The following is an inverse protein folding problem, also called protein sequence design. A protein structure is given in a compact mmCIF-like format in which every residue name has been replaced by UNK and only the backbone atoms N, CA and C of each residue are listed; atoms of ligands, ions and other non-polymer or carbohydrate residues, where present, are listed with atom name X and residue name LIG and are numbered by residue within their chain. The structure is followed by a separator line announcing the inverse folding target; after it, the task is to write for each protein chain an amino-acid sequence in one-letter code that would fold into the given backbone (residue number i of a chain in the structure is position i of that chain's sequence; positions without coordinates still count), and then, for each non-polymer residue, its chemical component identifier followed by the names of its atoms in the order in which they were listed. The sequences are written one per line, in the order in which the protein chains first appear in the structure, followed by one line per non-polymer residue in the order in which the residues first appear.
data_IF_338456347955
#
_entry.id   IF_338456347955
#
_cell.length_a   1.000
_cell.length_b   1.000
_cell.length_c   1.000
_cell.angle_alpha   90.00
_cell.angle_beta   90.00
_cell.angle_gamma   90.00
#
_symmetry.space_group_name_H-M   'P 1'
#
loop_
_entity.id
_entity.type
_entity.pdbx_description
1 polymer ?
#
# COMPACT_ATOMS: atom_id res chain seq x y z
N UNK A 1 53.69 -9.72 13.74
CA UNK A 1 53.14 -8.55 13.55
C UNK A 1 52.61 -9.05 11.73
N UNK A 2 50.96 -9.29 11.56
CA UNK A 2 50.74 -9.17 10.03
C UNK A 2 50.17 -7.74 9.25
N UNK A 3 50.72 -6.92 8.63
CA UNK A 3 50.92 -6.14 7.72
C UNK A 3 49.21 -6.54 6.90
N UNK A 4 48.95 -6.06 6.92
CA UNK A 4 47.89 -5.82 5.41
C UNK A 4 47.97 -4.61 4.70
N UNK A 5 48.51 -4.92 3.39
CA UNK A 5 48.43 -3.77 2.17
C UNK A 5 47.60 -4.39 1.77
N UNK A 6 47.24 -3.03 0.72
CA UNK A 6 45.71 -2.42 0.15
C UNK A 6 46.12 -2.96 -1.27
N UNK A 7 45.72 -3.17 -2.47
CA UNK A 7 45.84 -3.27 -3.78
C UNK A 7 45.28 -2.47 -4.69
N UNK A 8 45.28 -1.98 -5.81
CA UNK A 8 44.24 -1.35 -6.78
C UNK A 8 44.85 -2.01 -8.14
N UNK A 9 44.30 -1.96 -9.23
CA UNK A 9 45.10 -2.71 -10.43
C UNK A 9 46.41 -2.04 -10.74
N UNK A 10 46.46 -0.90 -10.33
CA UNK A 10 47.90 -0.79 -10.60
C UNK A 10 48.84 -0.39 -9.35
N UNK A 11 48.46 -0.64 -8.63
CA UNK A 11 49.61 -0.38 -7.31
C UNK A 11 49.30 -0.76 -6.19
N UNK A 12 50.31 -1.04 -5.53
CA UNK A 12 49.85 -1.61 -3.63
C UNK A 12 50.41 -0.86 -2.94
N UNK A 13 49.49 -0.36 -1.76
CA UNK A 13 49.25 0.51 -0.96
C UNK A 13 49.48 0.00 0.55
N UNK A 14 50.79 1.17 1.57
CA UNK A 14 50.87 0.12 2.70
C UNK A 14 50.24 1.20 3.87
N UNK A 15 49.54 1.02 4.29
CA UNK A 15 48.33 2.00 5.03
C UNK A 15 49.32 2.79 6.46
N UNK A 16 50.44 1.52 6.99
CA UNK A 16 51.44 1.95 7.69
C UNK A 16 52.12 3.36 7.32
N UNK A 17 52.39 3.09 5.89
CA UNK A 17 53.12 4.19 5.54
C UNK A 17 52.23 5.16 5.34
N UNK A 18 52.46 6.80 5.73
CA UNK A 18 52.13 8.14 5.91
C UNK A 18 51.78 8.31 4.78
N UNK A 19 53.13 8.83 3.72
CA UNK A 19 52.43 8.83 1.95
C UNK A 19 51.13 8.11 1.85
N UNK A 20 51.39 6.73 1.74
CA UNK A 20 50.20 6.21 0.77
C UNK A 20 48.94 5.65 2.04
N UNK A 21 48.76 6.12 2.97
CA UNK A 21 47.82 6.53 3.98
C UNK A 21 46.64 7.90 3.14
N UNK A 22 47.92 8.71 2.95
CA UNK A 22 47.38 9.91 2.47
C UNK A 22 46.62 9.94 0.65
N UNK A 23 47.17 9.14 0.04
CA UNK A 23 47.16 8.76 -1.39
C UNK A 23 45.83 8.21 -1.12
N UNK A 24 45.51 6.81 -0.58
CA UNK A 24 44.60 6.39 -0.42
C UNK A 24 43.24 7.15 -0.15
N UNK A 25 43.31 8.11 0.97
CA UNK A 25 42.08 8.57 1.51
C UNK A 25 41.86 10.04 0.58
N UNK A 26 42.40 10.38 -0.17
CA UNK A 26 42.23 11.10 -1.46
C UNK A 26 41.59 9.96 -3.02
N UNK A 27 42.25 9.16 -2.72
CA UNK A 27 41.37 8.66 -4.15
C UNK A 27 40.29 7.81 -3.49
N UNK A 28 40.00 7.78 -2.17
CA UNK A 28 38.33 7.21 -1.34
C UNK A 28 37.33 8.36 -1.83
N UNK A 29 37.61 9.35 -1.48
CA UNK A 29 37.58 10.92 -1.74
C UNK A 29 36.64 10.85 -3.24
N UNK A 30 37.74 10.50 -3.91
CA UNK A 30 37.76 10.68 -5.48
C UNK A 30 36.24 9.97 -5.97
N UNK A 31 36.72 8.22 -5.67
CA UNK A 31 35.77 7.10 -5.62
C UNK A 31 34.43 7.80 -5.16
N UNK A 32 34.28 8.38 -4.07
CA UNK A 32 32.98 8.59 -3.67
C UNK A 32 32.31 9.65 -4.43
N UNK A 33 33.21 10.40 -4.73
CA UNK A 33 32.64 11.87 -6.09
C UNK A 33 32.18 11.30 -7.26
N UNK A 34 32.94 10.38 -8.06
CA UNK A 34 32.67 10.02 -8.87
C UNK A 34 30.72 9.01 -9.05
N UNK A 35 31.30 8.02 -7.80
CA UNK A 35 30.33 7.30 -7.55
C UNK A 35 29.19 8.27 -7.35
N UNK A 36 28.95 9.49 -6.96
CA UNK A 36 27.87 10.31 -6.76
C UNK A 36 27.39 10.77 -8.40
N UNK A 37 28.39 11.29 -8.71
CA UNK A 37 28.55 11.22 -10.58
C UNK A 37 27.96 10.59 -11.38
N UNK A 38 27.94 9.16 -11.17
CA UNK A 38 27.28 7.79 -11.72
C UNK A 38 26.00 7.89 -11.28
N UNK A 39 25.50 7.42 -9.98
CA UNK A 39 24.36 7.28 -9.46
C UNK A 39 23.60 8.83 -9.98
N UNK A 40 23.64 10.07 -10.09
CA UNK A 40 23.15 11.00 -10.64
C UNK A 40 22.50 10.75 -11.77
N UNK A 41 23.73 10.86 -12.66
CA UNK A 41 23.64 9.83 -14.01
C UNK A 41 22.25 8.86 -14.19
N UNK A 42 22.64 7.95 -13.63
CA UNK A 42 21.52 6.73 -13.72
C UNK A 42 20.34 6.95 -13.47
N UNK A 43 20.09 7.53 -12.21
CA UNK A 43 18.39 8.31 -11.90
C UNK A 43 18.21 9.42 -12.74
N UNK A 44 19.05 9.94 -13.75
CA UNK A 44 18.16 10.68 -14.89
C UNK A 44 18.06 9.61 -16.29
N UNK A 45 18.91 9.51 -16.46
CA UNK A 45 18.61 8.24 -17.64
C UNK A 45 17.63 7.31 -17.42
N UNK A 46 16.98 6.62 -15.88
CA UNK A 46 16.22 6.21 -15.05
C UNK A 46 15.26 6.98 -15.29
N UNK A 47 14.99 8.18 -15.34
CA UNK A 47 13.29 9.21 -15.56
C UNK A 47 13.45 9.29 -17.04
N UNK A 48 14.15 9.63 -17.64
CA UNK A 48 14.19 9.78 -18.87
C UNK A 48 13.78 8.97 -19.46
N UNK A 49 14.20 7.60 -19.21
CA UNK A 49 13.56 6.13 -19.61
C UNK A 49 11.85 6.08 -19.46
N UNK A 50 11.84 6.02 -17.88
CA UNK A 50 10.20 6.50 -17.35
C UNK A 50 9.43 7.30 -18.12
N UNK A 51 9.80 8.87 -18.75
CA UNK A 51 8.85 9.90 -19.30
C UNK A 51 8.74 9.17 -20.27
N UNK A 52 9.78 8.20 -20.87
CA UNK A 52 9.04 7.79 -22.40
C UNK A 52 7.84 6.36 -22.31
N UNK A 53 7.70 5.65 -20.84
CA UNK A 53 7.59 5.07 -20.89
C UNK A 53 8.08 3.13 -21.18
N UNK A 54 9.20 3.73 -21.10
CA UNK A 54 10.31 2.60 -21.90
C UNK A 54 10.86 1.70 -20.65
N UNK A 55 10.79 2.16 -19.67
CA UNK A 55 11.67 1.65 -18.37
C UNK A 55 11.13 0.15 -17.71
N UNK A 56 11.42 -0.39 -17.88
CA UNK A 56 11.00 -1.94 -17.50
C UNK A 56 10.98 -2.19 -16.16
N UNK A 57 10.05 -2.43 -15.46
CA UNK A 57 9.93 -2.99 -13.97
C UNK A 57 9.31 -4.26 -13.89
N UNK A 58 9.25 -4.75 -12.36
CA UNK A 58 8.42 -6.24 -12.22
C UNK A 58 7.08 -5.89 -12.55
N UNK A 59 5.95 -6.09 -13.05
CA UNK A 59 4.60 -6.51 -13.80
C UNK A 59 3.92 -7.33 -12.64
N UNK A 60 2.93 -6.37 -11.94
CA UNK A 60 2.11 -7.86 -11.68
C UNK A 60 1.59 -8.52 -11.81
N UNK A 61 0.73 -9.75 -11.45
CA UNK A 61 0.42 -10.81 -11.81
C UNK A 61 -0.74 -10.24 -12.76
N UNK A 62 -0.94 -11.18 -14.07
CA UNK A 62 -2.03 -10.74 -15.45
C UNK A 62 -1.38 -9.58 -16.36
N UNK A 63 -0.15 -9.07 -15.76
CA UNK A 63 0.79 -8.08 -17.15
C UNK A 63 1.80 -9.07 -17.04
N UNK A 64 2.23 -9.13 -18.63
CA UNK A 64 2.87 -9.70 -19.13
C UNK A 64 4.22 -9.00 -20.21
N UNK A 65 5.19 -8.70 -20.11
CA UNK A 65 5.87 -8.04 -21.15
C UNK A 65 6.39 -9.26 -22.33
N UNK A 66 5.86 -8.43 -23.58
CA UNK A 66 5.57 -9.16 -25.04
C UNK A 66 7.39 -9.13 -25.32
N UNK A 67 7.72 -9.76 -26.58
CA UNK A 67 8.60 -9.82 -27.22
C UNK A 67 9.12 -8.57 -27.58
N UNK A 68 8.21 -7.61 -28.23
CA UNK A 68 7.97 -5.99 -28.41
C UNK A 68 8.97 -5.15 -27.02
N UNK A 69 8.64 -5.63 -25.76
CA UNK A 69 8.86 -4.99 -24.56
C UNK A 69 7.63 -4.53 -24.33
N UNK A 70 6.42 -4.34 -25.22
CA UNK A 70 5.05 -3.91 -25.00
C UNK A 70 4.61 -4.41 -23.43
N UNK A 71 3.97 -4.27 -22.38
CA UNK A 71 3.06 -4.41 -21.43
C UNK A 71 1.46 -5.10 -22.63
N UNK A 72 1.38 -6.40 -21.85
CA UNK A 72 0.31 -7.35 -22.61
C UNK A 72 -0.62 -7.60 -21.41
N UNK A 73 -1.67 -8.13 -21.49
CA UNK A 73 -2.45 -8.71 -20.65
C UNK A 73 -1.66 -10.10 -20.97
N UNK A 74 -1.74 -10.95 -19.88
CA UNK A 74 -1.25 -12.34 -19.22
C UNK A 74 -1.80 -13.34 -20.61
N UNK A 75 -1.48 -13.92 -21.13
CA UNK A 75 -1.68 -14.73 -22.23
C UNK A 75 -2.61 -15.89 -21.26
N UNK A 76 -2.62 -16.17 -20.02
CA UNK A 76 -3.33 -17.39 -19.34
C UNK A 76 -4.71 -16.58 -19.19
N UNK A 77 -6.16 -17.02 -19.70
CA UNK A 77 -7.36 -17.04 -19.78
C UNK A 77 -7.73 -16.94 -18.15
N UNK A 78 -7.38 -18.53 -17.70
CA UNK A 78 -7.62 -18.25 -16.14
C UNK A 78 -7.17 -17.01 -15.44
N UNK A 79 -6.11 -16.33 -15.40
CA UNK A 79 -5.59 -15.34 -14.83
C UNK A 79 -6.44 -14.39 -14.64
N UNK A 80 -7.06 -14.00 -16.35
CA UNK A 80 -7.35 -12.86 -16.73
C UNK A 80 -8.79 -13.04 -15.99
N UNK A 81 -9.46 -14.35 -16.15
CA UNK A 81 -11.14 -13.95 -15.64
C UNK A 81 -11.34 -14.01 -14.71
N UNK A 82 -10.26 -14.29 -13.44
CA UNK A 82 -10.15 -13.94 -11.84
C UNK A 82 -9.64 -12.80 -11.45
N UNK A 83 -8.96 -12.00 -12.31
CA UNK A 83 -8.46 -10.75 -12.37
C UNK A 83 -10.02 -9.67 -12.55
N UNK A 84 -10.58 -9.67 -13.88
CA UNK A 84 -11.90 -9.56 -14.15
C UNK A 84 -12.89 -10.11 -12.91
N UNK A 85 -12.98 -11.15 -12.36
CA UNK A 85 -13.84 -11.24 -11.58
C UNK A 85 -13.81 -10.49 -9.66
N UNK A 86 -12.58 -10.39 -9.69
CA UNK A 86 -12.11 -9.66 -8.41
C UNK A 86 -12.58 -7.65 -9.06
N UNK A 87 -12.37 -7.58 -9.79
CA UNK A 87 -12.53 -6.07 -10.09
C UNK A 87 -14.25 -5.92 -10.12
N UNK A 88 -15.16 -6.74 -11.00
CA UNK A 88 -16.55 -7.08 -10.79
C UNK A 88 -17.26 -7.46 -9.95
N UNK A 89 -16.55 -7.96 -8.50
CA UNK A 89 -17.28 -8.43 -7.37
C UNK A 89 -16.83 -6.93 -6.29
N UNK A 90 -15.50 -6.17 -6.63
CA UNK A 90 -15.52 -4.98 -6.11
C UNK A 90 -16.65 -4.20 -6.43
N UNK A 91 -16.92 -4.00 -7.45
CA UNK A 91 -17.96 -2.69 -8.09
C UNK A 91 -19.27 -3.29 -7.04
N UNK A 92 -19.70 -4.83 -7.28
CA UNK A 92 -20.92 -5.09 -6.68
C UNK A 92 -20.65 -5.06 -4.92
N UNK A 93 -19.50 -5.37 -4.16
CA UNK A 93 -20.10 -5.23 -3.29
C UNK A 93 -19.19 -4.01 -2.45
N UNK A 94 -18.18 -3.13 -3.01
CA UNK A 94 -17.82 -2.33 -2.90
C UNK A 94 -16.74 -2.28 -1.02
N UNK A 95 -16.30 -3.55 -0.86
CA UNK A 95 -15.55 -3.81 -0.24
C UNK A 95 -14.10 -4.86 -0.38
N UNK A 96 -13.32 -4.75 -0.21
CA UNK A 96 -12.35 -5.73 -0.55
C UNK A 96 -12.05 -6.91 0.50
N UNK A 97 -12.39 -6.46 1.52
CA UNK A 97 -13.00 -7.78 3.00
C UNK A 97 -14.08 -8.70 2.67
N UNK A 98 -15.09 -8.30 1.69
CA UNK A 98 -15.97 -8.50 1.24
C UNK A 98 -15.89 -9.49 0.18
N UNK A 99 -15.08 -9.17 -1.06
CA UNK A 99 -14.25 -9.59 -2.52
C UNK A 99 -13.91 -10.83 -1.79
N UNK A 100 -11.98 -10.99 -0.43
CA UNK A 100 -11.92 -11.88 -0.28
C UNK A 100 -13.06 -13.09 0.43
N UNK A 101 -13.52 -12.63 1.30
CA UNK A 101 -14.81 -13.83 1.81
C UNK A 101 -15.62 -14.20 0.44
N UNK A 102 -16.03 -13.69 -0.73
CA UNK A 102 -16.37 -14.50 -1.77
C UNK A 102 -15.59 -15.22 -2.22
N UNK A 103 -14.32 -15.33 -3.08
CA UNK A 103 -13.61 -15.89 -2.88
C UNK A 103 -12.83 -16.92 -2.25
N UNK A 104 -13.27 -16.51 -1.20
CA UNK A 104 -12.63 -18.09 -0.12
C UNK A 104 -14.27 -18.96 0.14
N UNK A 105 -14.90 -18.54 0.07
CA UNK A 105 -16.45 -19.21 -0.30
C UNK A 105 -16.48 -20.42 -1.47
N UNK A 106 -15.72 -19.65 -2.41
CA UNK A 106 -16.07 -20.56 -3.43
C UNK A 106 -14.50 -20.94 -3.97
N UNK A 107 -13.54 -20.89 -2.61
CA UNK A 107 -12.48 -21.83 -2.97
C UNK A 107 -11.16 -21.04 -3.82
N UNK A 108 -11.58 -20.22 -4.40
CA UNK A 108 -11.09 -19.40 -5.59
C UNK A 108 -9.65 -18.84 -5.39
N UNK A 109 -8.59 -19.23 -5.71
CA UNK A 109 -7.34 -18.73 -5.33
C UNK A 109 -6.87 -17.33 -5.93
N UNK A 110 -5.94 -16.86 -6.08
CA UNK A 110 -5.58 -15.51 -6.45
C UNK A 110 -3.82 -15.75 -7.32
N UNK A 111 -4.18 -15.51 -8.71
CA UNK A 111 -2.67 -15.18 -9.02
C UNK A 111 -1.92 -14.10 -8.66
N UNK A 112 -0.35 -14.55 -8.26
CA UNK A 112 0.27 -13.48 -7.27
C UNK A 112 1.78 -13.93 -8.19
N UNK A 113 2.34 -12.73 -8.50
CA UNK A 113 3.95 -12.72 -8.91
C UNK A 113 4.98 -13.00 -8.40
N UNK A 114 5.77 -13.56 -7.80
CA UNK A 114 6.65 -13.51 -6.58
C UNK A 114 7.66 -12.25 -6.83
N UNK A 115 7.64 -11.57 -5.93
CA UNK A 115 8.89 -10.12 -6.06
C UNK A 115 10.19 -10.61 -5.93
N UNK A 116 10.26 -12.04 -5.14
CA UNK A 116 11.67 -12.37 -5.31
C UNK A 116 11.94 -13.77 -5.49
N UNK A 117 12.90 -14.22 -6.68
CA UNK A 117 13.62 -15.85 -6.70
C UNK A 117 14.14 -15.58 -8.24
N UNK A 118 15.00 -16.58 -8.62
CA UNK A 118 15.21 -16.86 -9.83
C UNK A 118 14.62 -16.05 -11.01
N UNK A 119 15.12 -15.51 -11.64
CA UNK A 119 14.14 -15.25 -12.77
C UNK A 119 13.89 -16.41 -13.93
N UNK A 120 12.52 -16.30 -14.68
CA UNK A 120 11.61 -15.47 -14.41
C UNK A 120 10.11 -15.81 -13.74
N UNK A 121 9.97 -14.96 -12.85
CA UNK A 121 8.72 -14.98 -12.04
C UNK A 121 7.18 -15.24 -12.53
N UNK A 122 7.49 -17.19 -12.48
CA UNK A 122 6.07 -16.90 -12.80
C UNK A 122 5.13 -16.88 -11.96
N UNK A 123 3.94 -17.35 -12.62
CA UNK A 123 2.86 -16.21 -11.73
C UNK A 123 2.09 -17.77 -10.77
N UNK A 124 2.31 -17.70 -9.45
CA UNK A 124 1.89 -18.50 -8.55
C UNK A 124 0.91 -18.38 -7.83
N UNK A 125 -0.62 -19.73 -7.71
CA UNK A 125 -1.49 -18.93 -7.53
C UNK A 125 -1.63 -19.52 -6.00
N UNK A 126 -2.17 -18.65 -5.08
CA UNK A 126 -2.01 -18.62 -3.96
C UNK A 126 -3.73 -18.24 -3.11
N UNK A 127 -4.12 -18.68 -1.88
CA UNK A 127 -5.04 -18.89 -1.39
C UNK A 127 -5.44 -17.22 -0.91
N UNK A 128 -7.13 -16.74 -1.31
CA UNK A 128 -7.04 -15.34 -1.01
C UNK A 128 -7.12 -14.67 0.30
N UNK A 129 -5.95 -13.64 0.15
CA UNK A 129 -6.20 -13.01 1.73
C UNK A 129 -5.87 -11.33 1.46
N UNK A 130 -6.66 -10.24 2.30
CA UNK A 130 -7.00 -9.40 2.46
C UNK A 130 -5.56 -8.72 2.04
N UNK A 131 -4.80 -8.97 2.29
CA UNK A 131 -3.58 -8.01 1.91
C UNK A 131 -2.90 -8.24 0.49
N UNK A 132 -3.30 -9.65 -0.40
CA UNK A 132 -3.62 -9.78 -1.29
C UNK A 132 -4.70 -9.44 -2.64
N UNK A 133 -5.97 -9.09 -2.38
CA UNK A 133 -6.95 -8.14 -2.50
C UNK A 133 -6.36 -6.49 -2.65
N UNK A 134 -6.53 -5.83 -1.64
CA UNK A 134 -5.21 -5.12 -1.62
C UNK A 134 -4.48 -4.78 -2.27
N UNK A 135 -3.29 -5.54 -2.53
CA UNK A 135 -2.60 -5.48 -3.50
C UNK A 135 -2.86 -4.91 -5.21
N UNK A 136 -3.80 -5.86 -5.64
CA UNK A 136 -4.80 -5.61 -6.82
C UNK A 136 -5.53 -4.63 -7.00
N UNK A 137 -6.29 -4.13 -6.44
CA UNK A 137 -7.45 -2.81 -6.46
C UNK A 137 -6.69 -1.65 -6.73
N UNK A 138 -5.89 -1.07 -5.55
CA UNK A 138 -4.90 0.06 -5.63
C UNK A 138 -4.24 0.50 -6.91
N UNK A 139 -3.81 -1.16 -7.50
CA UNK A 139 -2.88 -1.06 -8.53
C UNK A 139 -2.78 -0.34 -10.12
N UNK A 140 -2.47 0.87 -10.52
CA UNK A 140 -2.86 1.68 -11.41
C UNK A 140 -2.14 0.56 -12.57
N UNK A 141 -1.43 -0.30 -12.76
CA UNK A 141 -0.98 -0.86 -14.22
C UNK A 141 -2.61 -1.54 -14.00
N UNK A 142 -3.72 -2.37 -13.58
CA UNK A 142 -4.25 -3.10 -14.28
C UNK A 142 -5.54 -1.81 -14.76
N UNK A 143 -5.27 -0.67 -14.48
CA UNK A 143 -6.00 0.37 -15.42
C UNK A 143 -5.05 0.76 -16.95
N UNK A 144 -4.20 0.13 -17.75
CA UNK A 144 -3.63 0.42 -18.69
C UNK A 144 -2.68 1.79 -18.64
N UNK A 145 -2.56 1.85 -17.26
CA UNK A 145 -1.72 3.28 -16.60
C UNK A 145 -0.32 3.09 -16.43
N UNK A 146 0.88 3.62 -17.21
CA UNK A 146 2.16 3.26 -17.01
C UNK A 146 2.48 4.50 -16.00
N UNK A 147 3.36 4.17 -14.54
CA UNK A 147 3.22 4.89 -13.40
C UNK A 147 5.11 4.79 -12.72
N UNK A 148 5.35 5.47 -13.07
CA UNK A 148 6.66 5.64 -12.31
C UNK A 148 6.29 7.05 -10.92
N UNK A 149 7.30 6.69 -9.71
CA UNK A 149 7.47 7.71 -8.55
C UNK A 149 6.12 7.42 -7.85
N UNK A 150 5.81 6.06 -7.52
CA UNK A 150 4.26 5.68 -6.96
C UNK A 150 5.29 5.85 -5.47
N UNK A 151 6.12 5.65 -4.96
CA UNK A 151 6.95 6.07 -3.75
C UNK A 151 8.37 6.33 -3.89
N UNK A 152 8.06 7.42 -2.73
CA UNK A 152 9.29 8.05 -2.28
C UNK A 152 10.19 7.70 -1.36
N UNK A 153 11.53 7.57 -1.27
CA UNK A 153 12.50 7.33 -0.76
C UNK A 153 12.52 8.91 0.14
N UNK A 154 11.77 8.93 1.62
CA UNK A 154 11.76 9.98 2.13
C UNK A 154 12.85 9.72 3.41
N UNK A 155 14.33 10.75 3.27
CA UNK A 155 14.95 10.57 5.20
C UNK A 155 13.99 10.72 6.13
N UNK A 156 14.13 9.73 7.21
CA UNK A 156 12.94 10.37 8.15
C UNK A 156 14.15 9.95 9.19
N UNK A 157 14.56 11.04 10.04
CA UNK A 157 15.12 10.73 11.04
C UNK A 157 14.32 10.45 12.16
N UNK A 158 14.53 9.14 12.61
CA UNK A 158 13.72 8.49 13.47
C UNK A 158 14.47 8.95 15.04
N UNK A 159 15.52 9.07 15.46
CA UNK A 159 16.06 9.74 16.66
C UNK A 159 17.53 9.87 16.00
N UNK A 160 18.19 10.91 17.22
CA UNK A 160 19.45 12.10 17.28
C UNK A 160 20.18 11.47 16.52
N UNK A 161 20.97 10.28 16.31
CA UNK A 161 21.90 10.12 15.39
C UNK A 161 21.37 8.56 14.45
N UNK A 162 20.49 8.50 14.02
CA UNK A 162 20.17 6.81 13.17
C UNK A 162 19.06 7.47 11.84
N UNK A 163 19.76 7.83 10.92
CA UNK A 163 19.05 8.05 9.68
C UNK A 163 18.30 6.71 8.98
N UNK A 164 17.13 6.55 8.84
CA UNK A 164 16.45 5.25 7.93
C UNK A 164 15.77 5.64 6.63
N UNK A 165 16.32 5.79 6.04
CA UNK A 165 15.51 6.07 4.61
C UNK A 165 14.02 5.41 4.88
N UNK A 166 13.06 6.40 4.93
CA UNK A 166 11.53 5.88 4.80
C UNK A 166 10.69 5.82 3.90
N UNK A 167 10.37 4.88 3.38
CA UNK A 167 9.70 5.13 1.54
C UNK A 167 8.34 5.24 2.31
N UNK A 168 7.79 6.41 1.55
CA UNK A 168 6.76 6.80 2.16
C UNK A 168 5.84 6.92 0.16
N UNK A 169 4.52 7.23 0.43
CA UNK A 169 3.37 6.67 -0.52
C UNK A 169 2.99 8.16 -1.30
N UNK A 170 3.46 8.18 -2.51
CA UNK A 170 3.08 9.41 -3.02
C UNK A 170 1.64 9.59 -3.79
N UNK A 171 0.72 10.32 -3.32
CA UNK A 171 -0.52 10.89 -3.92
C UNK A 171 0.14 10.69 -5.79
N UNK A 172 -1.35 10.34 -5.97
CA UNK A 172 -1.37 10.48 -7.50
C UNK A 172 -1.46 11.56 -7.91
N UNK A 173 -1.72 12.65 -7.62
CA UNK A 173 -0.77 13.83 -8.17
C UNK A 173 0.39 14.14 -8.29
N UNK A 174 1.41 13.19 -6.94
CA UNK A 174 2.14 13.89 -7.38
C UNK A 174 3.55 12.88 -7.99
N UNK A 175 2.72 11.79 -8.87
CA UNK A 175 3.52 10.73 -9.69
C UNK A 175 4.31 11.84 -10.83
N UNK A 176 5.76 11.23 -10.73
CA UNK A 176 6.42 11.84 -11.96
C UNK A 176 6.23 11.73 -12.86
N UNK A 177 5.46 10.60 -13.15
CA UNK A 177 4.94 9.98 -14.58
C UNK A 177 4.14 9.24 -14.40
N UNK A 178 2.73 9.73 -15.36
CA UNK A 178 1.29 8.85 -15.24
C UNK A 178 1.49 8.94 -16.71
N UNK A 179 1.94 8.02 -17.25
CA UNK A 179 0.88 7.84 -18.49
C UNK A 179 -0.15 6.52 -18.73
N UNK A 180 -1.44 7.63 -19.35
CA UNK A 180 -2.76 6.96 -19.13
C UNK A 180 -2.65 5.76 -20.59
N UNK A 181 -3.30 5.26 -20.41
CA UNK A 181 -3.73 4.15 -21.65
C UNK A 181 -2.27 3.99 -22.22
N UNK A 182 -1.47 3.49 -21.57
CA UNK A 182 0.11 2.87 -22.41
C UNK A 182 -0.02 1.86 -22.53
N UNK A 183 -0.98 0.65 -21.99
CA UNK A 183 -1.35 -1.07 -22.56
C UNK A 183 -2.28 -0.90 -22.12
N UNK A 184 -3.49 -2.10 -22.61
CA UNK A 184 -4.33 -2.99 -22.53
C UNK A 184 -4.46 -3.04 -20.91
N UNK A 185 -5.21 -2.62 -20.19
CA UNK A 185 -5.82 -2.59 -18.59
C UNK A 185 -7.12 -3.78 -18.86
N UNK A 186 -7.17 -4.05 -17.82
CA UNK A 186 -8.55 -4.62 -17.25
C UNK A 186 -9.79 -3.93 -16.78
N UNK A 187 -9.39 -2.57 -15.96
CA UNK A 187 -10.11 -1.41 -16.03
C UNK A 187 -9.54 -0.54 -16.58
N UNK A 188 -11.09 0.43 -16.81
CA UNK A 188 -10.88 1.87 -17.70
C UNK A 188 -10.15 2.42 -16.48
N UNK A 189 -9.59 3.75 -16.43
CA UNK A 189 -8.55 4.63 -15.46
C UNK A 189 -9.96 5.46 -14.50
N UNK A 190 -11.09 6.32 -15.26
CA UNK A 190 -12.13 6.28 -14.56
C UNK A 190 -12.42 5.46 -13.43
N UNK A 191 -12.98 4.00 -13.51
CA UNK A 191 -13.28 3.01 -12.59
C UNK A 191 -12.11 2.92 -11.76
N UNK A 192 -11.04 2.56 -12.42
CA UNK A 192 -9.72 3.19 -11.11
C UNK A 192 -9.84 3.84 -10.05
N UNK A 193 -10.08 5.30 -10.52
CA UNK A 193 -10.69 6.67 -9.98
C UNK A 193 -11.25 6.71 -8.85
N UNK A 194 -12.74 5.94 -9.57
CA UNK A 194 -13.63 5.21 -8.37
C UNK A 194 -13.27 4.65 -7.48
N UNK A 195 -12.76 3.12 -7.60
CA UNK A 195 -12.21 2.35 -6.71
C UNK A 195 -11.19 2.84 -5.66
N UNK A 196 -10.20 3.73 -6.30
CA UNK A 196 -9.47 4.63 -5.10
C UNK A 196 -10.50 5.20 -4.04
N UNK A 197 -11.30 6.10 -4.70
CA UNK A 197 -12.33 7.06 -3.39
C UNK A 197 -13.09 5.84 -2.73
N UNK A 198 -13.78 4.72 -2.89
CA UNK A 198 -14.63 3.54 -2.29
C UNK A 198 -13.22 3.44 -1.31
N UNK A 199 -12.04 2.73 -2.03
CA UNK A 199 -11.05 2.28 -1.00
C UNK A 199 -10.90 2.90 0.19
N UNK A 200 -10.63 4.44 -0.28
CA UNK A 200 -10.04 5.71 1.03
C UNK A 200 -10.96 5.85 1.81
N UNK A 201 -12.52 5.53 1.45
CA UNK A 201 -13.96 5.64 2.44
C UNK A 201 -13.48 4.32 3.10
N UNK A 202 -13.58 3.33 2.44
CA UNK A 202 -13.59 2.38 3.13
C UNK A 202 -12.76 2.40 4.66
N UNK A 203 -11.22 2.82 4.61
CA UNK A 203 -10.96 3.24 5.57
C UNK A 203 -10.94 3.80 6.72
N UNK A 204 -10.89 3.28 8.16
CA UNK A 204 -12.01 3.74 9.26
C UNK A 204 -10.62 4.19 9.73
N UNK A 205 -10.56 5.53 9.10
CA UNK A 205 -9.59 6.86 9.77
C UNK A 205 -10.42 7.94 10.74
N UNK A 206 -10.71 7.55 11.71
CA UNK A 206 -11.51 8.32 13.07
C UNK A 206 -11.06 10.05 12.85
N UNK A 207 -10.15 10.27 12.76
CA UNK A 207 -9.63 11.69 12.77
C UNK A 207 -10.40 12.36 11.31
N UNK A 208 -10.53 11.78 10.45
CA UNK A 208 -10.49 12.27 8.96
C UNK A 208 -12.27 12.33 8.82
N UNK A 209 -13.42 11.70 9.52
CA UNK A 209 -14.14 11.89 9.29
C UNK A 209 -15.03 10.22 8.76
N UNK A 210 -13.67 9.98 8.05
CA UNK A 210 -14.16 8.21 6.86
C UNK A 210 -15.26 7.66 7.84
N UNK A 211 -16.21 6.55 7.22
CA UNK A 211 -17.64 6.38 7.99
C UNK A 211 -16.71 4.59 7.68
N UNK A 212 -15.92 4.58 7.20
CA UNK A 212 -15.40 3.40 6.83
C UNK A 212 -16.74 2.01 5.75
N UNK A 213 -15.52 0.66 5.74
CA UNK A 213 -16.78 -0.27 5.14
C UNK A 213 -17.70 -0.52 6.15
N UNK A 214 -19.22 -0.54 5.65
CA UNK A 214 -19.99 -0.99 6.99
C UNK A 214 -19.82 -2.64 7.29
N UNK A 215 -19.71 -3.07 8.52
CA UNK A 215 -19.70 -4.17 9.38
C UNK A 215 -21.14 -4.95 9.58
N UNK A 216 -20.74 -6.09 9.73
CA UNK A 216 -21.82 -6.75 10.43
C UNK A 216 -21.82 -7.06 11.72
N UNK A 217 -22.90 -6.17 11.99
CA UNK A 217 -23.08 -6.03 13.66
C UNK A 217 -24.42 -5.50 13.74
N UNK A 218 -25.14 -6.13 15.18
CA UNK A 218 -26.46 -4.93 15.33
C UNK A 218 -26.18 -3.90 15.73
N UNK A 219 -25.13 -3.40 15.58
CA UNK A 219 -25.31 -1.60 15.45
C UNK A 219 -24.95 -0.94 14.08
N UNK A 220 -26.26 -0.71 13.72
CA UNK A 220 -26.33 0.41 12.71
C UNK A 220 -25.69 1.83 12.77
N UNK A 221 -25.45 1.87 14.03
CA UNK A 221 -24.71 3.63 13.91
C UNK A 221 -22.89 3.38 13.93
N UNK A 222 -22.60 2.54 14.22
CA UNK A 222 -21.35 1.92 14.47
C UNK A 222 -20.30 2.86 13.74
N UNK A 223 -19.61 4.08 14.48
CA UNK A 223 -18.85 5.09 13.57
C UNK A 223 -19.69 5.48 12.82
N UNK A 224 -20.73 5.67 13.05
CA UNK A 224 -21.35 7.24 11.91
C UNK A 224 -21.67 7.85 13.80
N UNK A 225 -22.61 7.59 14.61
CA UNK A 225 -23.07 8.19 15.52
C UNK A 225 -21.61 8.89 16.55
N UNK A 226 -22.24 10.48 16.33
CA UNK A 226 -20.98 11.33 17.13
C UNK A 226 -21.72 11.74 18.41
N UNK A 227 -21.06 11.53 19.54
CA UNK A 227 -21.68 12.26 21.10
C UNK A 227 -21.58 13.98 20.76
N UNK A 228 -23.07 14.29 20.91
CA UNK A 228 -23.09 15.65 21.11
C UNK A 228 -22.68 16.69 22.29
N UNK A 229 -21.71 16.26 23.06
CA UNK A 229 -21.12 16.33 24.21
C UNK A 229 -19.37 16.98 23.68
N UNK A 230 -18.88 16.12 23.40
CA UNK A 230 -17.42 16.15 22.93
C UNK A 230 -17.05 16.22 21.56
N UNK A 231 -17.76 15.94 20.45
CA UNK A 231 -17.73 15.92 19.07
C UNK A 231 -16.90 14.63 18.61
N UNK A 232 -17.00 13.63 19.51
CA UNK A 232 -16.49 12.54 18.85
C UNK A 232 -17.21 11.11 18.55
N UNK A 233 -17.19 10.16 17.77
CA UNK A 233 -17.70 9.48 17.03
C UNK A 233 -17.82 8.59 18.36
N UNK A 234 -18.74 7.65 18.22
CA UNK A 234 -19.22 6.84 19.04
C UNK A 234 -19.05 4.95 18.35
N UNK A 235 -18.03 4.54 19.81
CA UNK A 235 -17.69 3.23 19.19
C UNK A 235 -18.41 2.05 19.54
N UNK A 236 -18.71 0.76 18.94
CA UNK A 236 -19.67 -0.08 19.89
C UNK A 236 -19.00 -0.94 20.51
N UNK A 237 -19.27 -1.17 21.80
CA UNK A 237 -18.95 -1.79 22.67
C UNK A 237 -19.78 -3.41 23.18
N UNK A 238 -19.44 -4.45 22.13
CA UNK A 238 -20.21 -5.93 23.92
C UNK A 238 -20.06 -5.97 24.74
N UNK A 239 -21.22 -6.15 26.20
CA UNK A 239 -20.42 -6.05 27.12
C UNK A 239 -20.24 -7.47 27.56
N UNK A 240 -20.41 -8.29 27.08
CA UNK A 240 -20.46 -9.67 27.33
C UNK A 240 -19.85 -10.77 26.31
N UNK A 241 -19.06 -11.68 26.67
CA UNK A 241 -18.47 -12.55 25.52
C UNK A 241 -19.64 -12.95 24.89
N UNK A 242 -19.71 -13.74 22.92
CA UNK A 242 -20.76 -14.07 22.70
C UNK A 242 -21.76 -15.13 22.85
N UNK A 243 -21.30 -16.44 24.11
CA UNK A 243 -22.36 -17.18 23.80
C UNK A 243 -23.96 -16.92 24.96
N UNK A 244 -24.47 -16.55 24.54
CA UNK A 244 -25.80 -16.57 24.74
C UNK A 244 -26.06 -14.89 25.32
N UNK A 245 -27.06 -14.24 25.01
CA UNK A 245 -27.75 -12.98 25.58
C UNK A 245 -28.83 -12.68 24.81
N UNK A 246 -29.75 -12.23 24.30
CA UNK A 246 -30.59 -11.33 23.25
C UNK A 246 -29.75 -9.91 23.06
N UNK A 247 -30.83 -8.85 22.11
CA UNK A 247 -30.02 -7.69 21.77
C UNK A 247 -29.92 -6.65 22.97
N UNK A 248 -30.23 -6.22 24.05
CA UNK A 248 -30.29 -6.23 25.38
C UNK A 248 -28.90 -4.84 25.85
N UNK A 249 -28.01 -5.51 25.64
CA UNK A 249 -26.74 -5.10 26.21
C UNK A 249 -25.75 -4.23 25.50
N UNK A 250 -26.12 -4.17 24.31
CA UNK A 250 -25.30 -3.05 23.13
C UNK A 250 -25.26 -1.98 23.16
N UNK A 251 -23.99 -1.15 23.71
CA UNK A 251 -24.11 0.11 23.86
C UNK A 251 -23.05 1.04 23.13
N UNK A 252 -23.32 2.03 22.63
CA UNK A 252 -22.21 2.99 22.46
C UNK A 252 -21.75 3.71 22.71
N UNK A 253 -20.72 3.87 22.95
CA UNK A 253 -19.69 4.53 24.08
C UNK A 253 -18.67 5.53 23.40
N UNK A 254 -18.67 6.84 23.74
CA UNK A 254 -17.79 8.15 23.42
C UNK A 254 -16.63 7.86 24.30
N UNK A 255 -15.55 7.88 23.87
CA UNK A 255 -14.35 7.83 24.83
C UNK A 255 -13.23 8.98 24.19
N UNK A 256 -13.43 9.97 25.72
CA UNK A 256 -12.40 11.26 25.51
C UNK A 256 -11.15 10.84 26.56
N UNK A 257 -10.21 10.99 25.35
CA UNK A 257 -8.38 10.53 26.11
C UNK A 257 -8.17 11.89 26.72
N UNK A 258 -7.76 12.12 28.18
CA UNK A 258 -7.44 12.79 28.91
C UNK A 258 -5.66 12.33 29.26
N UNK A 259 -4.85 12.64 28.61
CA UNK A 259 -3.30 12.64 28.76
C UNK A 259 -3.26 10.90 28.26
N UNK A 260 -2.91 10.08 28.98
CA UNK A 260 -2.76 8.61 28.97
C UNK A 260 -3.92 7.68 29.44
N UNK A 261 -4.84 8.47 29.95
CA UNK A 261 -6.17 7.84 30.39
C UNK A 261 -7.25 8.17 29.66
N UNK A 262 -8.34 6.94 29.27
CA UNK A 262 -9.31 7.11 28.40
C UNK A 262 -10.41 7.06 29.43
N UNK A 263 -11.12 8.47 29.54
CA UNK A 263 -12.44 8.49 29.87
C UNK A 263 -13.56 8.44 29.12
N UNK A 264 -14.56 7.82 29.99
CA UNK A 264 -15.84 7.91 29.37
C UNK A 264 -16.71 8.73 29.30
N UNK A 265 -17.30 9.03 27.91
CA UNK A 265 -17.72 10.90 27.84
C UNK A 265 -19.60 10.35 28.08
N UNK A 266 -19.86 9.48 27.13
CA UNK A 266 -21.11 9.16 26.67
C UNK A 266 -21.44 7.44 26.53
N UNK A 267 -22.66 6.95 26.97
CA UNK A 267 -23.16 5.66 26.91
C UNK A 267 -24.25 6.07 26.91
N UNK A 268 -24.82 5.06 25.38
CA UNK A 268 -26.05 5.13 24.53
C UNK A 268 -26.22 3.79 24.73
N UNK A 269 -27.36 3.20 25.08
CA UNK A 269 -28.08 2.23 24.88
C UNK A 269 -28.55 1.99 23.34
N UNK A 270 -28.16 1.28 22.26
CA UNK A 270 -28.18 1.34 21.28
C UNK A 270 -29.98 1.13 20.73
N UNK A 271 -30.77 0.86 21.44
CA UNK A 271 -31.93 0.51 21.47
C UNK A 271 -32.60 2.00 21.63
N UNK A 272 -32.23 2.94 22.11
CA UNK A 272 -32.54 4.21 22.02
C UNK A 272 -32.04 5.17 20.81
N UNK A 273 -30.69 4.93 20.33
CA UNK A 273 -29.90 5.75 19.23
C UNK A 273 -30.45 5.56 17.74
N UNK A 274 -31.37 3.93 17.60
CA UNK A 274 -31.99 3.58 16.62
C UNK A 274 -33.16 4.22 16.44
N UNK A 275 -34.24 4.47 17.41
CA UNK A 275 -35.35 5.36 17.43
C UNK A 275 -35.02 6.87 17.33
N UNK A 276 -33.67 7.20 17.93
CA UNK A 276 -33.36 8.51 17.68
C UNK A 276 -33.00 9.10 16.58
N UNK A 277 -32.91 8.48 15.66
CA UNK A 277 -32.00 8.38 13.81
C UNK A 277 -33.56 8.63 12.80
N UNK A 278 -34.34 7.72 13.26
CA UNK A 278 -36.37 7.58 12.60
C UNK A 278 -36.75 9.23 12.74
N UNK A 279 -36.24 10.05 14.15
CA UNK A 279 -37.36 11.28 13.99
C UNK A 279 -36.86 12.16 13.61
N UNK A 280 -35.43 12.20 13.03
CA UNK A 280 -34.83 13.68 12.52
C UNK A 280 -34.25 13.35 11.08
N UNK A 281 -34.92 12.70 10.13
CA UNK A 281 -34.58 12.07 8.62
C UNK A 281 -36.07 12.45 8.68
#
# INVERSE_FOLDING_TARGET
MFGVIIANGERLYDPCAYHDRLLLGLFGIMSEAELHQISQRLHQGERQKAARGELRFGLPAGLSHALSSQIILNPDEEVQARLCLVFSKFRELGSARAVMRYLRKENLPLPMRPLHGPAPHEVVWQETTNPRVLSILPNPGYAGAYVYGRRRQTGGRIRQDVYLPRTTKVPIEDWEVCLQAAHPGYIGWEEFMDNQRRLENNINHYEAGHTGAPRKGAALLQGIAVCGRCGRRMSFRLAAPQETIPSTHAVLMAVTMEGRYARRCALCPSTHASKAFYLRL
#
